data_IF_784277588309
#
_entry.id   IF_784277588309
#
_cell.length_a   1.000
_cell.length_b   1.000
_cell.length_c   1.000
_cell.angle_alpha   90.00
_cell.angle_beta   90.00
_cell.angle_gamma   90.00
#
_symmetry.space_group_name_H-M   'P 1'
#
loop_
_entity.id
_entity.type
_entity.pdbx_description
1 polymer ?
#
# COMPACT_ATOMS: atom_id res chain seq x y z
N UNK A 1 -25.16 -28.91 -39.93
CA UNK A 1 -24.07 -28.96 -39.14
C UNK A 1 -23.57 -27.16 -39.48
N UNK A 2 -22.88 -27.57 -40.82
CA UNK A 2 -21.93 -26.18 -41.22
C UNK A 2 -23.13 -24.47 -40.90
N UNK A 3 -24.04 -24.97 -40.58
CA UNK A 3 -24.70 -23.43 -40.30
C UNK A 3 -25.12 -23.37 -38.39
N UNK A 4 -24.80 -24.34 -37.47
CA UNK A 4 -24.87 -24.11 -36.43
C UNK A 4 -24.16 -23.30 -35.73
N UNK A 5 -24.90 -22.23 -34.81
CA UNK A 5 -24.53 -21.24 -34.43
C UNK A 5 -23.23 -21.55 -33.77
N UNK A 6 -22.79 -22.58 -33.04
CA UNK A 6 -21.98 -22.81 -32.40
C UNK A 6 -20.83 -23.68 -33.10
N UNK A 7 -20.90 -24.89 -34.01
CA UNK A 7 -19.82 -24.87 -35.18
C UNK A 7 -18.93 -23.61 -35.56
N UNK A 8 -20.21 -22.45 -35.78
CA UNK A 8 -19.62 -21.29 -36.65
C UNK A 8 -18.73 -20.79 -35.64
N UNK A 9 -19.26 -20.91 -34.42
CA UNK A 9 -18.24 -19.96 -33.44
C UNK A 9 -16.93 -20.47 -32.92
N UNK A 10 -16.98 -21.84 -33.18
CA UNK A 10 -15.94 -22.53 -32.77
C UNK A 10 -14.77 -22.49 -33.77
N UNK A 11 -15.32 -22.38 -35.11
CA UNK A 11 -14.30 -22.36 -36.21
C UNK A 11 -13.52 -21.15 -36.26
N UNK A 12 -14.61 -20.08 -35.74
CA UNK A 12 -14.04 -18.64 -35.81
C UNK A 12 -13.20 -18.64 -34.53
N UNK A 13 -13.59 -18.82 -33.57
CA UNK A 13 -12.52 -18.92 -32.44
C UNK A 13 -11.33 -19.87 -33.16
N UNK A 14 -11.35 -20.53 -33.73
CA UNK A 14 -9.82 -21.28 -34.14
C UNK A 14 -9.14 -20.55 -35.16
N UNK A 15 -9.85 -20.04 -36.20
CA UNK A 15 -9.19 -19.30 -37.25
C UNK A 15 -8.38 -17.89 -36.64
N UNK A 16 -9.08 -17.19 -35.52
CA UNK A 16 -8.83 -16.25 -34.88
C UNK A 16 -7.36 -16.81 -34.42
N UNK A 17 -7.48 -17.84 -33.04
CA UNK A 17 -6.10 -18.63 -32.60
C UNK A 17 -5.15 -18.69 -33.62
N UNK A 18 -5.41 -19.32 -35.15
CA UNK A 18 -4.60 -19.62 -36.27
C UNK A 18 -4.03 -18.03 -36.54
N UNK A 19 -4.51 -16.79 -36.93
CA UNK A 19 -3.99 -15.58 -37.05
C UNK A 19 -3.38 -15.24 -35.98
N UNK A 20 -3.63 -15.44 -34.48
CA UNK A 20 -2.80 -14.73 -33.59
C UNK A 20 -1.29 -15.79 -33.81
N UNK A 21 -1.59 -16.79 -34.17
CA UNK A 21 -0.31 -18.09 -33.55
C UNK A 21 0.71 -17.39 -34.89
N UNK A 22 0.36 -17.18 -36.05
CA UNK A 22 1.12 -16.60 -37.37
C UNK A 22 1.86 -15.42 -37.07
N UNK A 23 0.65 -14.37 -36.71
CA UNK A 23 0.96 -12.87 -37.05
C UNK A 23 1.21 -12.15 -35.69
N UNK A 24 0.77 -12.31 -34.29
CA UNK A 24 1.16 -12.05 -33.43
C UNK A 24 2.18 -13.13 -32.42
N UNK A 25 2.13 -14.50 -32.60
CA UNK A 25 3.25 -14.82 -31.54
C UNK A 25 4.37 -14.80 -31.82
N UNK A 26 4.84 -14.87 -33.23
CA UNK A 26 6.53 -14.46 -33.48
C UNK A 26 7.01 -13.18 -32.89
N UNK A 27 6.06 -12.26 -33.08
CA UNK A 27 6.49 -10.78 -32.57
C UNK A 27 5.88 -10.57 -31.04
N UNK A 28 5.96 -11.43 -30.38
CA UNK A 28 5.49 -11.50 -28.93
C UNK A 28 6.80 -12.18 -28.68
N UNK A 29 7.47 -13.39 -29.37
CA UNK A 29 8.49 -14.10 -28.77
C UNK A 29 9.97 -13.66 -29.33
N UNK A 30 9.62 -12.72 -30.12
CA UNK A 30 10.83 -11.85 -31.07
C UNK A 30 10.93 -10.16 -29.74
N UNK A 31 10.32 -10.16 -28.69
CA UNK A 31 10.27 -9.15 -28.03
C UNK A 31 11.47 -9.40 -26.83
N UNK A 32 12.44 -9.17 -26.75
CA UNK A 32 13.44 -9.21 -25.93
C UNK A 32 13.79 -7.98 -25.28
N UNK A 33 14.37 -7.78 -23.66
CA UNK A 33 14.71 -7.14 -23.06
C UNK A 33 16.30 -7.13 -23.48
N UNK A 34 17.02 -6.31 -23.47
CA UNK A 34 18.25 -6.08 -22.79
C UNK A 34 18.80 -5.47 -21.70
N UNK A 35 19.66 -5.74 -20.87
CA UNK A 35 20.30 -5.56 -19.31
C UNK A 35 20.52 -4.40 -19.55
N UNK A 36 20.73 -2.59 -20.34
CA UNK A 36 20.85 -1.54 -20.42
C UNK A 36 19.69 -1.37 -20.34
N UNK A 37 18.40 -1.51 -20.77
CA UNK A 37 16.53 -1.54 -20.62
C UNK A 37 16.71 -1.22 -19.30
N UNK A 38 16.97 -2.70 -18.75
CA UNK A 38 16.54 -3.07 -17.25
C UNK A 38 17.26 -2.22 -16.21
N UNK A 39 18.52 -2.03 -16.72
CA UNK A 39 19.41 -0.36 -15.97
C UNK A 39 18.47 0.93 -15.69
N UNK A 40 18.77 0.90 -16.70
CA UNK A 40 17.51 2.39 -17.34
C UNK A 40 16.53 2.28 -16.44
N UNK A 41 15.83 1.05 -16.72
CA UNK A 41 14.89 1.36 -16.00
C UNK A 41 14.44 1.39 -14.41
N UNK A 42 15.53 0.65 -13.79
CA UNK A 42 16.19 0.46 -12.47
C UNK A 42 16.38 1.90 -11.84
N UNK A 43 17.21 2.54 -12.30
CA UNK A 43 17.82 3.66 -12.07
C UNK A 43 16.48 4.74 -12.57
N UNK A 44 15.87 4.83 -13.63
CA UNK A 44 14.32 5.51 -13.43
C UNK A 44 13.73 5.44 -12.64
N UNK A 45 13.51 4.32 -11.48
CA UNK A 45 12.16 4.18 -10.72
C UNK A 45 12.98 3.73 -9.60
N UNK A 46 14.41 4.07 -8.65
CA UNK A 46 14.96 3.51 -7.71
C UNK A 46 14.06 3.66 -6.49
N UNK A 47 13.43 4.79 -6.39
CA UNK A 47 12.19 4.89 -5.35
C UNK A 47 11.39 3.42 -5.36
N UNK A 48 10.77 2.97 -5.96
CA UNK A 48 10.02 1.59 -6.61
C UNK A 48 10.77 0.27 -5.98
N UNK A 49 12.11 0.37 -5.88
CA UNK A 49 12.68 -0.65 -4.90
C UNK A 49 13.59 -0.53 -4.01
N UNK A 50 13.20 0.90 -3.51
CA UNK A 50 12.99 1.19 -2.15
C UNK A 50 12.51 0.82 -1.33
N UNK A 51 12.93 -0.10 -0.25
CA UNK A 51 12.28 -0.34 1.04
C UNK A 51 12.26 1.40 1.84
N UNK A 52 11.03 2.14 2.20
CA UNK A 52 11.50 2.74 3.16
C UNK A 52 11.85 2.92 4.44
N UNK A 53 12.52 3.98 5.24
CA UNK A 53 12.81 3.70 6.74
C UNK A 53 11.50 3.05 7.37
N UNK A 54 11.76 2.54 8.55
CA UNK A 54 10.92 2.14 9.18
C UNK A 54 11.01 2.14 10.69
N UNK A 55 10.26 2.77 11.50
CA UNK A 55 10.35 3.00 12.94
C UNK A 55 9.09 2.33 13.29
N UNK A 56 9.44 1.66 15.26
CA UNK A 56 7.99 1.64 15.86
C UNK A 56 8.25 2.23 17.26
N UNK A 57 6.98 3.36 17.23
CA UNK A 57 7.17 4.20 18.38
C UNK A 57 6.50 3.83 19.37
N UNK A 58 6.64 4.51 20.37
CA UNK A 58 5.60 4.50 21.41
C UNK A 58 5.15 5.60 21.75
N UNK A 59 3.99 6.15 22.24
CA UNK A 59 3.73 7.68 22.44
C UNK A 59 2.79 8.29 23.71
N UNK A 60 3.33 8.98 24.20
CA UNK A 60 2.38 9.82 25.83
C UNK A 60 1.64 10.94 24.49
N UNK A 61 0.65 11.04 24.59
CA UNK A 61 -0.60 12.06 23.84
C UNK A 61 -1.54 12.72 25.27
N UNK A 62 -1.00 14.27 25.30
CA UNK A 62 -2.11 15.19 25.80
C UNK A 62 -2.93 15.79 25.20
N UNK A 63 -4.21 16.17 25.31
CA UNK A 63 -5.01 17.01 24.62
C UNK A 63 -4.52 18.63 25.27
N UNK A 64 -4.46 19.11 23.95
CA UNK A 64 -4.60 20.78 24.49
C UNK A 64 -5.48 21.33 22.98
N UNK A 65 -5.90 22.25 23.57
CA UNK A 65 -6.72 23.29 22.27
C UNK A 65 -5.64 24.61 22.33
N UNK A 66 -6.21 25.68 21.21
CA UNK A 66 -5.59 26.90 21.34
C UNK A 66 -6.39 27.87 21.88
N UNK A 67 -8.20 27.70 22.55
CA UNK A 67 -8.69 28.21 23.36
C UNK A 67 -8.35 28.04 24.75
N UNK A 68 -7.73 26.83 25.10
CA UNK A 68 -7.29 26.35 26.71
C UNK A 68 -6.33 27.84 27.57
N UNK A 69 -7.02 28.11 28.57
CA UNK A 69 -6.19 29.48 28.97
C UNK A 69 -4.43 28.85 29.53
N UNK A 70 -3.93 29.89 29.41
CA UNK A 70 -2.32 30.20 29.47
C UNK A 70 -1.82 28.75 31.06
N UNK A 71 -2.34 29.35 31.61
CA UNK A 71 -2.03 28.42 33.55
C UNK A 71 -2.39 26.67 32.90
N UNK A 72 -3.25 26.29 32.17
CA UNK A 72 -3.60 25.01 31.64
C UNK A 72 -3.15 24.32 31.14
N UNK A 73 -2.34 25.10 29.94
CA UNK A 73 -0.98 24.70 28.98
C UNK A 73 -0.06 24.60 29.72
N UNK A 74 0.33 25.40 30.48
CA UNK A 74 1.39 25.57 31.14
C UNK A 74 1.54 24.32 32.02
N UNK A 75 0.66 23.82 32.75
CA UNK A 75 0.41 22.64 33.74
C UNK A 75 0.18 21.03 33.30
N UNK A 76 -0.32 21.28 31.72
CA UNK A 76 -0.26 20.17 30.82
C UNK A 76 1.31 19.90 30.58
N UNK A 77 2.13 21.32 30.35
CA UNK A 77 3.27 20.91 30.32
C UNK A 77 4.06 20.05 31.22
N UNK A 78 4.04 21.01 32.40
CA UNK A 78 4.67 20.54 33.69
C UNK A 78 4.45 18.92 33.96
N UNK A 79 2.78 18.37 33.65
CA UNK A 79 2.81 17.35 33.65
C UNK A 79 3.95 16.20 32.77
N UNK A 80 3.67 16.68 31.82
CA UNK A 80 4.40 15.87 30.72
C UNK A 80 6.29 16.00 30.16
N UNK A 81 6.62 17.09 31.30
CA UNK A 81 7.63 17.02 31.51
C UNK A 81 8.24 16.43 32.63
N UNK A 82 7.46 15.97 33.86
CA UNK A 82 7.42 14.74 35.13
C UNK A 82 7.09 13.68 34.19
N UNK A 83 6.64 13.65 33.10
CA UNK A 83 6.81 12.14 32.72
C UNK A 83 7.72 11.82 31.55
N UNK A 84 8.25 12.61 31.36
CA UNK A 84 9.48 12.58 30.25
C UNK A 84 11.11 12.46 31.36
N UNK A 85 10.87 13.13 32.50
CA UNK A 85 12.31 12.81 33.66
C UNK A 85 11.69 11.30 34.24
N UNK A 86 10.57 10.76 34.74
CA UNK A 86 10.27 9.39 34.67
C UNK A 86 11.05 8.80 33.85
N UNK A 87 10.31 8.93 32.23
CA UNK A 87 10.69 8.24 31.00
C UNK A 87 12.23 7.99 30.91
N UNK A 88 13.26 8.92 31.36
CA UNK A 88 14.59 8.83 31.01
C UNK A 88 15.24 8.08 32.38
N UNK A 89 14.54 7.79 33.42
CA UNK A 89 14.91 7.44 34.58
C UNK A 89 14.83 5.48 34.01
N UNK A 90 14.00 5.26 33.33
CA UNK A 90 13.31 4.12 32.97
C UNK A 90 14.20 3.57 31.81
N UNK A 91 15.51 2.61 32.26
CA UNK A 91 15.89 2.15 31.26
C UNK A 91 15.42 0.88 30.81
N UNK A 92 14.14 0.22 30.86
CA UNK A 92 13.75 -0.44 30.49
C UNK A 92 12.48 -0.62 30.03
N UNK A 93 11.52 -1.43 28.57
CA UNK A 93 10.82 -0.81 28.05
C UNK A 93 9.13 -1.10 29.27
N UNK A 94 9.46 -1.74 30.28
CA UNK A 94 8.37 -1.83 30.80
C UNK A 94 7.87 -0.44 31.59
N UNK A 95 8.49 0.16 31.89
CA UNK A 95 8.37 1.59 32.43
C UNK A 95 7.90 2.31 31.75
N UNK A 96 7.54 2.36 30.53
CA UNK A 96 6.95 3.56 29.80
C UNK A 96 5.57 3.22 29.32
N UNK A 97 5.09 2.06 29.55
CA UNK A 97 3.73 1.88 29.61
C UNK A 97 2.82 1.76 30.82
N UNK A 98 3.30 1.94 31.63
CA UNK A 98 3.07 2.59 32.83
C UNK A 98 2.50 4.19 33.16
N UNK A 99 3.96 4.99 32.32
CA UNK A 99 3.54 6.32 32.05
C UNK A 99 2.62 6.40 31.17
N UNK A 100 2.33 5.52 29.72
CA UNK A 100 1.65 5.92 29.03
C UNK A 100 -0.32 5.19 29.71
N UNK A 101 -0.06 4.44 30.82
CA UNK A 101 -1.04 4.15 31.11
C UNK A 101 -2.02 6.05 32.31
N UNK A 102 -0.73 6.12 33.03
CA UNK A 102 -1.57 7.35 34.01
C UNK A 102 -1.12 8.62 32.97
N UNK A 103 -0.78 8.58 31.92
CA UNK A 103 -0.10 10.22 31.73
C UNK A 103 -0.68 10.08 29.89
N UNK A 104 -0.79 9.30 29.30
CA UNK A 104 -1.74 9.40 28.00
C UNK A 104 -2.92 9.73 27.93
N UNK A 105 -3.54 10.61 27.08
CA UNK A 105 -5.09 10.33 26.73
C UNK A 105 -5.26 9.91 25.73
N UNK A 106 -3.78 9.17 24.83
CA UNK A 106 -4.29 8.11 23.64
C UNK A 106 -5.08 7.20 24.10
N UNK A 107 -6.60 7.23 24.03
CA UNK A 107 -7.45 5.61 24.41
C UNK A 107 -6.58 4.11 23.70
N UNK A 108 -6.61 4.46 22.50
CA UNK A 108 -6.20 3.45 21.58
C UNK A 108 -4.79 2.55 21.70
N UNK A 109 -3.59 3.43 22.25
CA UNK A 109 -2.14 2.78 22.78
C UNK A 109 -2.36 2.69 24.02
N UNK A 110 -2.69 3.80 24.56
CA UNK A 110 -2.86 4.11 26.33
C UNK A 110 -2.27 2.80 26.83
N UNK A 111 -3.52 1.44 27.03
CA UNK A 111 -3.31 0.47 27.27
C UNK A 111 -2.12 -0.75 26.64
N UNK A 112 -1.32 -0.40 25.95
CA UNK A 112 -0.30 -0.85 25.14
C UNK A 112 0.39 -0.41 25.27
N UNK A 113 0.66 0.01 26.23
CA UNK A 113 1.94 0.77 26.49
C UNK A 113 1.99 1.77 25.96
N UNK A 114 1.25 3.08 24.88
CA UNK A 114 2.16 3.86 24.24
C UNK A 114 2.45 3.20 22.64
N UNK A 115 2.45 2.32 22.40
CA UNK A 115 2.75 1.84 21.14
C UNK A 115 1.84 1.40 20.10
N UNK A 116 2.24 2.70 19.23
CA UNK A 116 1.40 2.77 18.13
C UNK A 116 1.56 1.96 16.72
N UNK A 117 2.67 1.03 16.94
CA UNK A 117 2.86 -0.02 15.55
C UNK A 117 4.12 0.66 14.72
N UNK A 118 4.41 -0.07 13.73
CA UNK A 118 5.61 0.45 12.71
C UNK A 118 4.99 1.57 11.62
N UNK A 119 5.84 2.55 11.97
CA UNK A 119 5.38 4.17 11.18
C UNK A 119 6.56 3.69 10.05
N UNK A 120 6.14 4.31 8.68
CA UNK A 120 6.96 4.05 7.62
C UNK A 120 7.07 5.61 7.01
N UNK A 121 8.72 5.80 7.10
CA UNK A 121 8.38 7.50 6.63
C UNK A 121 8.11 7.54 4.91
N UNK A 122 7.68 8.95 5.00
CA UNK A 122 6.73 9.47 3.62
C UNK A 122 5.65 9.14 3.46
N UNK A 123 5.11 7.98 4.73
CA UNK A 123 3.62 7.94 4.79
C UNK A 123 2.89 8.69 5.54
N UNK A 124 1.31 9.18 5.41
CA UNK A 124 0.73 9.83 6.11
C UNK A 124 -0.28 9.04 6.90
N UNK A 125 0.26 9.59 8.67
CA UNK A 125 -1.05 8.87 9.56
C UNK A 125 -1.73 9.75 10.58
N UNK A 126 -2.62 8.95 11.23
CA UNK A 126 -3.56 10.16 12.26
C UNK A 126 -2.94 11.25 13.45
N UNK A 127 -1.65 10.65 13.27
CA UNK A 127 -0.86 11.30 14.41
C UNK A 127 0.07 12.87 13.55
N UNK A 128 0.47 13.56 14.68
CA UNK A 128 0.96 15.30 13.62
C UNK A 128 2.59 14.70 13.37
N UNK A 129 2.40 15.35 11.44
CA UNK A 129 3.79 15.11 11.07
C UNK A 129 5.42 15.23 11.96
N UNK A 130 5.18 16.07 13.30
CA UNK A 130 5.99 16.92 13.88
C UNK A 130 6.40 15.56 14.81
N UNK A 131 5.44 14.79 15.15
CA UNK A 131 5.67 13.40 15.74
C UNK A 131 6.21 12.23 15.38
N UNK A 132 5.89 12.33 14.38
CA UNK A 132 6.70 11.21 13.48
C UNK A 132 8.26 11.58 12.88
N UNK A 133 8.52 13.28 12.59
CA UNK A 133 9.40 13.28 12.11
C UNK A 133 10.65 13.25 13.58
N UNK A 134 10.09 13.36 14.72
CA UNK A 134 10.76 13.30 15.94
C UNK A 134 11.41 11.94 16.26
N UNK A 135 10.08 11.07 15.93
CA UNK A 135 11.03 9.18 15.64
C UNK A 135 11.59 9.04 15.06
N UNK A 136 12.02 9.73 13.36
CA UNK A 136 12.94 9.47 12.80
C UNK A 136 14.07 10.28 12.85
N UNK A 137 14.04 10.83 13.95
CA UNK A 137 15.35 11.53 14.44
C UNK A 137 16.34 11.31 15.42
N UNK A 138 15.52 10.07 16.30
CA UNK A 138 16.09 9.35 17.15
C UNK A 138 17.18 8.36 16.72
N UNK A 139 17.85 8.09 16.82
CA UNK A 139 19.14 7.26 16.67
C UNK A 139 19.04 6.11 17.54
N UNK A 140 19.27 5.88 18.54
CA UNK A 140 19.10 4.53 19.99
C UNK A 140 17.54 3.87 19.73
N UNK A 141 17.49 2.78 20.00
CA UNK A 141 16.62 2.01 20.29
C UNK A 141 16.73 2.87 21.88
N UNK A 142 15.39 3.07 22.44
CA UNK A 142 14.88 3.29 24.18
C UNK A 142 15.29 4.99 24.00
N UNK A 143 15.59 5.68 23.13
CA UNK A 143 15.46 6.90 22.80
C UNK A 143 14.46 7.27 23.44
N UNK A 144 14.23 8.52 24.27
CA UNK A 144 13.16 9.38 24.12
C UNK A 144 13.50 10.82 23.71
N UNK A 145 12.05 11.32 22.74
CA UNK A 145 11.88 12.79 22.51
C UNK A 145 12.04 13.90 23.54
N UNK A 146 12.65 15.14 23.27
CA UNK A 146 11.79 16.14 23.82
C UNK A 146 10.13 16.11 23.67
N UNK A 147 9.43 17.12 24.29
CA UNK A 147 7.95 17.41 24.40
C UNK A 147 8.34 17.87 23.59
N UNK A 148 7.18 17.69 22.18
CA UNK A 148 6.68 17.95 21.15
C UNK A 148 5.10 18.86 21.41
N UNK A 149 5.29 20.04 21.08
CA UNK A 149 3.80 21.07 21.17
C UNK A 149 3.38 20.98 19.34
N UNK A 150 2.51 20.96 19.86
CA UNK A 150 1.15 20.57 18.67
C UNK A 150 0.37 21.35 18.60
N UNK A 151 -0.50 21.65 17.67
CA UNK A 151 -1.97 22.53 17.65
C UNK A 151 -2.94 21.51 18.53
N UNK A 152 -3.09 20.60 18.35
CA UNK A 152 -3.62 19.29 19.08
C UNK A 152 -3.26 18.82 20.44
N UNK A 153 -1.92 19.45 20.88
CA UNK A 153 -1.76 18.31 21.80
C UNK A 153 -0.13 18.51 22.15
N UNK A 154 0.40 17.98 23.60
CA UNK A 154 1.59 17.94 23.79
C UNK A 154 1.92 16.09 23.54
N UNK A 155 2.82 15.74 22.88
CA UNK A 155 3.35 14.70 22.85
C UNK A 155 4.93 14.66 23.55
N UNK A 156 5.24 13.13 23.69
CA UNK A 156 6.32 12.33 24.41
C UNK A 156 6.51 11.53 23.08
N UNK A 157 7.52 10.85 22.74
CA UNK A 157 7.99 9.81 22.19
C UNK A 157 8.90 8.85 22.30
N UNK A 158 9.07 7.91 22.47
CA UNK A 158 10.15 7.45 22.88
C UNK A 158 10.15 6.03 21.60
N UNK A 159 11.63 5.69 21.13
CA UNK A 159 11.73 4.39 19.97
C UNK A 159 11.99 3.59 20.53
N UNK A 160 11.02 2.79 20.50
CA UNK A 160 11.08 1.05 20.39
C UNK A 160 11.94 0.51 19.83
N UNK A 161 12.35 0.42 18.12
CA UNK A 161 12.56 -0.16 17.12
C UNK A 161 12.71 0.69 16.25
N UNK A 162 13.75 0.05 15.22
CA UNK A 162 14.38 1.14 14.17
C UNK A 162 14.56 -0.05 12.53
N UNK A 163 14.16 0.60 11.20
CA UNK A 163 15.05 0.01 10.50
C UNK A 163 15.08 0.98 9.35
N UNK A 164 16.14 0.81 8.76
CA UNK A 164 17.06 1.66 8.57
C UNK A 164 16.00 1.76 6.87
N UNK A 165 16.18 2.72 5.84
CA UNK A 165 15.58 2.28 4.29
C UNK A 165 17.23 1.63 4.18
N UNK A 166 16.31 0.59 2.98
CA UNK A 166 17.24 -0.07 2.49
C UNK A 166 16.83 -0.18 0.63
N UNK A 167 17.52 0.53 -0.17
CA UNK A 167 18.07 0.21 -1.80
C UNK A 167 18.23 -1.26 -2.31
N UNK A 168 17.16 -1.83 -2.97
CA UNK A 168 17.46 -3.33 -3.27
C UNK A 168 18.08 -3.24 -4.41
N UNK A 169 19.42 -3.98 -4.51
CA UNK A 169 19.89 -4.28 -5.62
C UNK A 169 19.74 -4.10 -7.22
N UNK A 170 19.78 -4.00 -8.18
CA UNK A 170 19.43 -4.27 -9.03
C UNK A 170 19.56 -5.94 -9.59
N UNK A 171 20.43 -6.09 -8.87
CA UNK A 171 20.95 -7.97 -9.16
C UNK A 171 19.64 -8.74 -8.52
N UNK A 172 19.23 -8.49 -7.30
CA UNK A 172 17.81 -8.85 -6.61
C UNK A 172 16.65 -8.80 -7.25
N UNK A 173 16.08 -7.91 -7.72
CA UNK A 173 15.51 -7.14 -8.72
C UNK A 173 14.92 -7.76 -10.44
N UNK A 174 16.41 -7.85 -10.95
CA UNK A 174 16.70 -7.93 -12.44
C UNK A 174 15.77 -9.00 -13.13
N UNK A 175 15.51 -9.78 -12.94
CA UNK A 175 14.74 -11.15 -12.91
C UNK A 175 13.44 -10.22 -12.99
N UNK A 176 12.81 -9.78 -12.22
CA UNK A 176 11.27 -9.56 -11.77
C UNK A 176 11.25 -8.35 -12.85
N UNK A 177 12.26 -7.59 -12.95
CA UNK A 177 11.95 -6.02 -13.67
C UNK A 177 11.66 -6.79 -15.02
N UNK A 178 12.55 -7.24 -16.01
CA UNK A 178 12.87 -8.29 -16.72
C UNK A 178 11.50 -8.94 -17.33
N UNK A 179 11.03 -9.51 -16.17
CA UNK A 179 9.62 -10.30 -16.73
C UNK A 179 8.12 -9.21 -16.72
N UNK A 180 7.89 -8.47 -15.56
CA UNK A 180 7.43 -6.98 -15.77
C UNK A 180 7.94 -6.22 -17.04
N UNK A 181 8.75 -5.83 -17.34
CA UNK A 181 9.02 -5.12 -18.85
C UNK A 181 8.45 -5.68 -19.76
N UNK A 182 9.04 -7.42 -19.69
CA UNK A 182 8.57 -8.00 -20.86
C UNK A 182 7.06 -8.59 -21.61
N UNK A 183 6.46 -8.41 -19.94
CA UNK A 183 4.79 -8.63 -19.88
C UNK A 183 4.05 -7.34 -20.57
N UNK A 184 4.79 -6.38 -19.77
CA UNK A 184 4.31 -4.78 -20.82
C UNK A 184 4.42 -4.29 -21.87
N UNK A 185 5.72 -4.85 -22.71
CA UNK A 185 6.00 -4.86 -24.42
C UNK A 185 4.88 -5.92 -24.69
N UNK A 186 4.51 -7.00 -24.31
CA UNK A 186 3.74 -7.86 -25.10
C UNK A 186 2.23 -7.56 -25.04
N UNK A 187 2.07 -7.07 -24.49
CA UNK A 187 0.76 -6.51 -24.16
C UNK A 187 0.68 -5.38 -25.45
N UNK A 188 1.26 -4.00 -25.27
CA UNK A 188 1.25 -3.53 -25.70
C UNK A 188 1.56 -3.90 -27.46
N UNK A 189 2.23 -5.02 -27.93
CA UNK A 189 2.26 -5.28 -29.07
C UNK A 189 1.34 -5.90 -29.28
N UNK A 190 -0.01 -6.74 -28.57
CA UNK A 190 -0.49 -7.67 -28.27
C UNK A 190 -1.99 -6.40 -28.75
N UNK A 191 -2.09 -4.63 -28.09
CA UNK A 191 -2.98 -4.07 -28.12
C UNK A 191 -2.88 -3.26 -29.58
N UNK A 192 -1.87 -2.86 -30.30
CA UNK A 192 -1.50 -2.43 -32.00
C UNK A 192 -1.76 -3.25 -32.51
N UNK A 193 -1.24 -4.64 -32.44
CA UNK A 193 -2.24 -5.35 -33.11
C UNK A 193 -3.73 -5.78 -33.15
N UNK A 194 -4.56 -5.63 -32.18
CA UNK A 194 -5.68 -5.01 -32.33
C UNK A 194 -6.56 -3.82 -32.64
N UNK A 195 -5.52 -2.81 -32.74
CA UNK A 195 -5.73 -1.77 -32.92
C UNK A 195 -5.80 -1.53 -34.42
N UNK A 196 -5.05 -2.35 -35.20
CA UNK A 196 -4.58 -2.60 -36.47
C UNK A 196 -5.78 -3.29 -37.27
N UNK A 197 -6.32 -4.52 -36.58
CA UNK A 197 -6.95 -5.07 -36.98
C UNK A 197 -8.28 -4.44 -37.73
N UNK A 198 -8.68 -3.74 -36.29
CA UNK A 198 -9.73 -2.91 -35.87
C UNK A 198 -9.84 -1.72 -37.30
N UNK A 199 -9.22 -1.03 -36.93
CA UNK A 199 -8.66 0.01 -38.47
C UNK A 199 -8.62 -0.71 -40.06
N UNK A 200 -8.35 -1.99 -40.25
CA UNK A 200 -8.81 -2.45 -41.23
C UNK A 200 -9.84 -2.95 -41.71
N UNK A 201 -10.88 -3.30 -40.53
CA UNK A 201 -12.08 -3.65 -41.13
C UNK A 201 -12.83 -2.93 -40.81
N UNK A 202 -14.12 -2.78 -41.75
CA UNK A 202 -15.23 -1.96 -41.26
C UNK A 202 -16.08 -2.50 -40.24
N UNK A 203 -16.38 -1.51 -38.76
CA UNK A 203 -16.87 -2.51 -37.95
C UNK A 203 -18.41 -1.63 -37.74
N UNK A 204 -19.48 -2.25 -38.34
CA UNK A 204 -20.70 -1.57 -37.93
C UNK A 204 -21.38 -1.57 -36.69
N UNK A 205 -21.70 -0.88 -35.74
CA UNK A 205 -21.95 -0.70 -34.23
C UNK A 205 -23.41 -0.51 -34.57
N UNK A 206 -24.20 -2.01 -34.24
CA UNK A 206 -25.65 -1.22 -33.88
C UNK A 206 -26.67 -0.49 -32.65
N UNK A 207 -26.43 0.30 -31.99
CA UNK A 207 -26.22 0.54 -30.58
C UNK A 207 -27.83 -0.17 -30.31
N UNK A 208 -28.82 0.64 -30.87
CA UNK A 208 -30.37 0.10 -30.82
C UNK A 208 -30.46 -1.88 -30.68
N UNK A 209 -29.33 -2.38 -31.46
CA UNK A 209 -29.96 -3.98 -31.01
C UNK A 209 -29.01 -4.45 -30.25
N UNK A 210 -27.79 -3.84 -29.67
CA UNK A 210 -26.99 -3.88 -28.53
C UNK A 210 -28.05 -3.67 -27.51
N UNK A 211 -28.56 -2.77 -27.24
CA UNK A 211 -29.63 -2.43 -25.84
C UNK A 211 -30.97 -2.89 -25.88
N UNK A 212 -31.26 -3.57 -26.71
CA UNK A 212 -32.17 -5.12 -27.33
C UNK A 212 -32.16 -6.19 -26.72
N UNK A 213 -30.50 -6.45 -26.26
CA UNK A 213 -30.58 -7.82 -26.15
C UNK A 213 -30.51 -7.86 -24.55
N UNK A 214 -31.19 -8.74 -23.97
CA UNK A 214 -31.24 -9.34 -22.51
C UNK A 214 -29.96 -9.60 -22.10
N UNK A 215 -29.50 -8.50 -21.14
CA UNK A 215 -28.56 -8.93 -20.21
C UNK A 215 -28.90 -10.23 -19.26
N UNK A 216 -28.31 -11.44 -19.76
CA UNK A 216 -28.44 -12.63 -18.60
C UNK A 216 -28.17 -12.06 -16.84
N UNK A 217 -29.17 -11.96 -16.13
CA UNK A 217 -29.27 -11.60 -14.82
C UNK A 217 -28.25 -12.42 -14.33
N UNK A 218 -26.93 -11.30 -14.12
CA UNK A 218 -25.97 -11.72 -12.99
C UNK A 218 -26.54 -12.68 -12.40
N UNK A 219 -26.19 -14.40 -12.83
CA UNK A 219 -26.75 -15.03 -11.18
C UNK A 219 -25.67 -14.72 -10.19
N UNK A 220 -26.77 -13.99 -9.49
CA UNK A 220 -26.81 -13.85 -8.33
C UNK A 220 -26.48 -15.07 -7.46
N UNK A 221 -25.13 -15.47 -7.05
CA UNK A 221 -24.94 -16.48 -5.68
C UNK A 221 -26.15 -15.43 -4.67
N UNK A 222 -26.75 -15.98 -4.74
CA UNK A 222 -28.02 -15.96 -3.96
C UNK A 222 -26.89 -16.28 -2.22
N UNK A 223 -26.88 -16.00 -1.32
CA UNK A 223 -26.18 -16.24 -0.28
C UNK A 223 -27.59 -17.01 0.05
N UNK A 224 -27.83 -18.45 -0.43
CA UNK A 224 -28.85 -19.27 0.11
C UNK A 224 -28.65 -19.56 1.63
N UNK A 225 -29.79 -19.10 2.08
CA UNK A 225 -29.43 -19.59 3.90
C UNK A 225 -29.54 -21.03 4.15
N UNK A 226 -28.16 -21.35 4.15
CA UNK A 226 -28.18 -23.13 4.66
C UNK A 226 -28.41 -23.18 6.10
N UNK A 227 -29.72 -23.72 5.79
CA UNK A 227 -30.26 -24.47 6.99
C UNK A 227 -29.38 -25.60 7.42
N UNK A 228 -28.53 -25.50 9.02
CA UNK A 228 -27.74 -26.81 9.18
C UNK A 228 -29.06 -27.43 9.37
N UNK A 229 -28.24 -28.86 8.45
CA UNK A 229 -29.11 -30.66 8.67
C UNK A 229 -29.64 -30.65 10.16
N UNK A 230 -30.68 -30.87 10.50
CA UNK A 230 -31.43 -31.44 11.82
C UNK A 230 -30.85 -32.69 12.09
N UNK A 231 -29.91 -33.22 12.96
CA UNK A 231 -29.68 -34.58 12.82
C UNK A 231 -30.48 -35.29 13.38
N UNK A 232 -31.06 -36.69 13.33
CA UNK A 232 -31.94 -37.66 13.72
C UNK A 232 -31.46 -38.08 15.10
#
# INVERSE_FOLDING_TARGET
LDKDPEVVRSYRNLLVGKLKQHQLTPRIEAATMSDEDIQAHYEANVDAYTQPAKIRIAIIYMKTHPTMSSEKVSGLKGRMAEAREKALELSNVRGFGALSINYSEDQTSRYKGGDIGWVEEGRKYRWNPAVISAGFSMEKKDDISDIITTDNGLYLVKLMDQRKSLVTPLKKVKTRIRHKQLLEKRKAIEKAFQKKIRAATEIEIYPEALEAIPLPASSGLVPGKQKPPTLP
#
